data_IF_053886108457
#
_entry.id   IF_053886108457
#
_cell.length_a   1.000
_cell.length_b   1.000
_cell.length_c   1.000
_cell.angle_alpha   90.00
_cell.angle_beta   90.00
_cell.angle_gamma   90.00
#
_symmetry.space_group_name_H-M   'P 1'
#
loop_
_entity.id
_entity.type
_entity.pdbx_description
1 polymer ?
#
# COMPACT_ATOMS: atom_id res chain seq x y z
N UNK A 1 -8.79 -23.26 5.05
CA UNK A 1 -7.75 -22.23 3.84
C UNK A 1 -6.73 -22.10 4.37
N UNK A 2 -5.83 -22.33 4.90
CA UNK A 2 -4.82 -21.42 5.66
C UNK A 2 -3.55 -22.43 4.90
N UNK A 3 -2.36 -21.87 3.83
CA UNK A 3 -0.88 -21.88 3.27
C UNK A 3 -1.52 -22.19 1.83
N UNK A 4 -2.75 -22.03 1.22
CA UNK A 4 -2.50 -22.05 -0.39
C UNK A 4 -1.59 -20.56 -1.27
N UNK A 5 -2.07 -19.48 -0.34
CA UNK A 5 -1.16 -18.10 -0.38
C UNK A 5 0.11 -18.19 -0.67
N UNK A 6 1.02 -18.90 0.50
CA UNK A 6 1.86 -18.87 0.58
C UNK A 6 2.48 -19.99 -0.13
N UNK A 7 1.69 -20.53 -1.46
CA UNK A 7 2.54 -21.41 -2.17
C UNK A 7 2.20 -20.65 -3.44
N UNK A 8 1.61 -19.22 -3.56
CA UNK A 8 1.63 -18.63 -4.81
C UNK A 8 3.06 -18.17 -5.34
N UNK A 9 3.64 -18.33 -6.44
CA UNK A 9 5.13 -18.13 -6.46
C UNK A 9 4.72 -16.23 -6.86
N UNK A 10 6.06 -15.52 -6.83
CA UNK A 10 5.90 -14.42 -6.92
C UNK A 10 5.45 -14.02 -8.18
N UNK A 11 5.70 -14.41 -9.08
CA UNK A 11 5.39 -14.21 -10.70
C UNK A 11 3.67 -14.02 -10.44
N UNK A 12 2.96 -14.97 -10.10
CA UNK A 12 1.67 -15.03 -10.32
C UNK A 12 1.27 -13.85 -8.96
N UNK A 13 1.69 -13.48 -8.13
CA UNK A 13 1.27 -12.62 -7.20
C UNK A 13 1.21 -11.12 -8.25
N UNK A 14 2.33 -10.90 -8.75
CA UNK A 14 2.97 -9.69 -9.80
C UNK A 14 1.99 -9.90 -10.77
N UNK A 15 1.36 -10.76 -11.50
CA UNK A 15 0.32 -10.69 -12.43
C UNK A 15 -0.48 -10.22 -12.31
N UNK A 16 -1.09 -10.70 -11.26
CA UNK A 16 -2.63 -10.41 -10.96
C UNK A 16 -2.41 -8.76 -10.37
N UNK A 17 -1.23 -8.70 -9.95
CA UNK A 17 -0.67 -7.26 -9.09
C UNK A 17 -1.34 -6.22 -10.16
N UNK A 18 -0.47 -6.23 -11.47
CA UNK A 18 -0.25 -6.13 -12.24
C UNK A 18 -1.50 -5.76 -13.27
N UNK A 19 -2.18 -6.72 -13.29
CA UNK A 19 -3.72 -6.73 -13.71
C UNK A 19 -4.48 -6.10 -13.13
N UNK A 20 -4.61 -5.88 -12.00
CA UNK A 20 -5.23 -5.24 -10.54
C UNK A 20 -5.31 -3.41 -10.80
N UNK A 21 -3.57 -3.19 -11.14
CA UNK A 21 -2.97 -1.94 -11.43
C UNK A 21 -3.48 -1.27 -12.34
N UNK A 22 -4.07 -1.57 -13.68
CA UNK A 22 -4.41 -1.37 -14.96
C UNK A 22 -6.24 -1.09 -14.33
N UNK A 23 -6.69 -1.54 -13.75
CA UNK A 23 -8.39 -1.16 -13.91
C UNK A 23 -8.40 -0.18 -13.28
N UNK A 24 -9.98 0.61 -13.56
CA UNK A 24 -10.37 2.02 -13.24
C UNK A 24 -10.02 2.38 -11.44
N UNK A 25 -10.48 1.16 -10.85
CA UNK A 25 -10.50 1.17 -9.07
C UNK A 25 -9.30 0.29 -8.40
N UNK A 26 -7.86 0.15 -8.65
CA UNK A 26 -6.98 -0.88 -8.17
C UNK A 26 -6.79 -0.51 -6.60
N UNK A 27 -7.12 0.19 -5.92
CA UNK A 27 -7.42 0.14 -4.63
C UNK A 27 -8.36 -0.82 -3.87
N UNK A 28 -9.18 -1.23 -5.12
CA UNK A 28 -10.58 -2.60 -4.53
C UNK A 28 -9.57 -3.71 -4.43
N UNK A 29 -8.85 -3.73 -5.22
CA UNK A 29 -7.76 -4.91 -4.91
C UNK A 29 -7.00 -4.92 -3.84
N UNK A 30 -6.50 -4.13 -3.18
CA UNK A 30 -5.61 -4.24 -1.82
C UNK A 30 -6.93 -4.40 -0.52
N UNK A 31 -7.38 -3.24 -1.23
CA UNK A 31 -9.12 -3.55 0.24
C UNK A 31 -9.50 -4.63 0.38
N UNK A 32 -9.70 -5.05 -0.76
CA UNK A 32 -10.25 -6.79 -0.64
C UNK A 32 -9.52 -7.86 -0.14
N UNK A 33 -7.90 -7.43 -0.59
CA UNK A 33 -6.76 -7.95 -0.02
C UNK A 33 -6.90 -8.11 1.83
N UNK A 34 -6.88 -6.87 1.77
CA UNK A 34 -7.00 -7.12 3.24
C UNK A 34 -7.75 -6.98 4.26
N UNK A 35 -9.30 -7.27 4.12
CA UNK A 35 -10.50 -7.37 4.05
C UNK A 35 -10.53 -8.84 4.96
N UNK A 36 -10.20 -9.81 3.88
CA UNK A 36 -9.75 -11.26 3.73
C UNK A 36 -8.86 -11.48 4.54
N UNK A 37 -7.68 -10.81 5.14
CA UNK A 37 -6.30 -10.78 5.52
C UNK A 37 -5.39 -11.48 4.75
N UNK A 38 -5.51 -11.67 3.38
CA UNK A 38 -4.33 -11.78 2.54
C UNK A 38 -3.43 -10.98 2.44
N UNK A 39 -3.48 -9.59 2.36
CA UNK A 39 -2.63 -8.90 2.07
C UNK A 39 -1.31 -8.90 2.91
N UNK A 40 -1.65 -9.30 4.20
CA UNK A 40 -0.58 -8.91 5.37
C UNK A 40 0.33 -10.69 4.84
N UNK A 41 -0.28 -11.40 3.98
CA UNK A 41 0.72 -12.26 3.50
C UNK A 41 1.83 -12.18 2.04
N UNK A 42 1.00 -11.85 1.37
CA UNK A 42 1.37 -11.21 0.11
C UNK A 42 1.80 -9.70 -0.35
N UNK A 43 2.09 -8.63 0.90
CA UNK A 43 2.51 -7.51 0.50
C UNK A 43 2.72 -6.83 2.16
N UNK A 44 3.10 -7.89 2.69
CA UNK A 44 3.38 -7.36 4.33
C UNK A 44 4.10 -6.03 4.59
N UNK A 45 4.66 -5.39 3.62
CA UNK A 45 5.15 -3.79 3.59
C UNK A 45 3.82 -2.70 3.48
N UNK A 46 3.20 -2.70 2.60
CA UNK A 46 1.80 -2.06 2.41
C UNK A 46 0.26 -2.37 3.71
N UNK A 47 0.47 -3.79 4.15
CA UNK A 47 -0.21 -4.23 5.28
C UNK A 47 0.25 -3.01 6.52
N UNK A 48 1.79 -3.48 7.07
CA UNK A 48 2.38 -2.75 7.74
C UNK A 48 2.10 -0.44 7.85
N UNK A 49 1.43 -0.38 6.85
CA UNK A 49 1.14 1.00 7.00
C UNK A 49 -0.02 1.58 7.41
N UNK A 50 -1.07 0.44 7.83
CA UNK A 50 -2.29 0.45 8.04
C UNK A 50 -2.44 0.57 10.00
N UNK A 51 -2.94 1.97 10.58
CA UNK A 51 -2.67 2.35 11.79
C UNK A 51 -1.93 3.17 12.40
N UNK A 52 -0.79 2.99 11.35
CA UNK A 52 0.72 4.39 11.12
C UNK A 52 -0.29 5.68 10.83
N UNK A 53 -0.56 6.42 12.22
CA UNK A 53 -0.47 7.79 11.84
C UNK A 53 -0.03 8.64 11.26
N UNK A 54 -0.60 9.43 10.12
CA UNK A 54 0.10 10.73 9.72
C UNK A 54 -0.34 11.85 10.06
N UNK A 55 0.64 13.44 9.78
CA UNK A 55 0.26 14.40 11.01
C UNK A 55 -1.45 15.27 9.84
N UNK A 56 -2.49 15.02 10.92
CA UNK A 56 -3.62 15.53 10.02
C UNK A 56 -4.08 16.94 10.15
N UNK A 57 -3.23 17.71 9.43
CA UNK A 57 -3.06 19.14 8.85
C UNK A 57 -3.03 18.48 7.34
N UNK A 58 -2.59 17.76 6.78
CA UNK A 58 -2.35 16.99 6.00
C UNK A 58 -2.95 16.43 5.59
N UNK A 59 -2.70 15.04 6.31
CA UNK A 59 -3.79 13.65 6.08
C UNK A 59 -5.43 13.64 7.17
N UNK A 60 -6.10 14.77 6.58
CA UNK A 60 -6.84 14.26 7.42
C UNK A 60 -7.37 13.09 8.17
N UNK A 61 -7.00 11.88 7.23
CA UNK A 61 -7.46 9.94 7.33
C UNK A 61 -6.57 10.07 8.51
N UNK A 62 -5.69 10.40 8.74
CA UNK A 62 -4.73 10.12 9.55
C UNK A 62 -4.17 8.87 9.10
N UNK A 63 -4.74 8.10 9.10
CA UNK A 63 -3.82 6.49 8.79
C UNK A 63 -3.51 6.69 7.02
N UNK A 64 -2.22 5.80 7.23
CA UNK A 64 -1.54 6.09 6.30
C UNK A 64 -1.53 5.44 5.10
N UNK A 65 -2.29 3.71 5.94
CA UNK A 65 -2.64 2.84 5.03
C UNK A 65 -4.33 3.19 3.97
N UNK A 66 -4.75 3.70 4.86
CA UNK A 66 -5.58 4.93 3.91
C UNK A 66 -5.21 5.62 3.02
N UNK A 67 -4.65 6.31 3.71
CA UNK A 67 -3.85 7.34 2.39
C UNK A 67 -3.17 7.03 1.29
N UNK A 68 -2.06 5.60 1.47
CA UNK A 68 -2.11 4.88 0.11
C UNK A 68 -2.94 4.33 -0.82
N UNK A 69 -4.31 4.15 -0.18
CA UNK A 69 -5.28 3.64 -0.79
C UNK A 69 -5.81 4.44 -1.71
N UNK A 70 -6.18 6.07 -1.08
CA UNK A 70 -6.55 7.30 -2.00
C UNK A 70 -5.35 8.03 -2.77
N UNK A 71 -4.63 7.91 -2.49
CA UNK A 71 -3.24 7.92 -3.47
C UNK A 71 -3.26 7.15 -4.45
N UNK A 72 -3.47 6.53 -4.38
CA UNK A 72 -3.11 5.19 -5.50
C UNK A 72 -4.89 5.20 -6.39
N UNK A 73 -6.01 5.48 -5.69
CA UNK A 73 -7.13 5.69 -6.64
C UNK A 73 -6.84 7.13 -7.19
N UNK A 74 -6.41 7.99 -7.09
CA UNK A 74 -6.48 9.30 -7.36
C UNK A 74 -5.01 9.05 -8.77
N UNK A 75 -4.08 8.02 -8.52
CA UNK A 75 -3.23 8.13 -9.34
C UNK A 75 -3.74 7.64 -10.72
N UNK A 76 -5.03 5.98 -10.51
CA UNK A 76 -5.42 5.68 -11.66
C UNK A 76 -6.45 6.62 -12.38
N UNK A 77 -6.70 7.73 -11.97
CA UNK A 77 -7.35 8.87 -12.74
C UNK A 77 -6.73 9.65 -13.16
N UNK A 78 -5.51 10.11 -12.80
CA UNK A 78 -4.29 11.12 -13.75
C UNK A 78 -3.74 10.20 -14.72
N UNK A 79 -3.37 9.19 -14.35
CA UNK A 79 -2.54 8.33 -15.29
C UNK A 79 -2.87 6.78 -15.62
N UNK A 80 -2.78 6.44 -16.74
CA UNK A 80 -2.48 4.64 -17.41
C UNK A 80 -1.52 4.26 -16.54
N UNK A 81 -0.55 4.33 -16.64
CA UNK A 81 0.84 3.86 -16.77
C UNK A 81 1.28 3.24 -15.17
N UNK A 82 1.03 1.49 -15.31
CA UNK A 82 1.48 1.06 -14.44
C UNK A 82 2.16 1.21 -13.39
N UNK A 83 3.77 1.63 -13.93
CA UNK A 83 5.01 2.03 -12.98
C UNK A 83 4.48 3.35 -12.21
N UNK A 84 3.68 4.46 -12.68
CA UNK A 84 3.66 5.34 -12.09
C UNK A 84 2.64 5.36 -10.84
N UNK A 85 1.58 3.85 -11.44
CA UNK A 85 0.13 3.59 -9.95
C UNK A 85 1.45 2.67 -9.33
N UNK A 86 2.35 2.04 -9.84
CA UNK A 86 3.02 1.38 -8.52
C UNK A 86 4.01 1.77 -7.64
N UNK A 87 4.82 3.41 -8.55
CA UNK A 87 5.54 4.18 -7.58
C UNK A 87 4.35 4.51 -6.67
N UNK A 88 3.38 5.13 -6.83
CA UNK A 88 2.54 5.53 -5.90
C UNK A 88 1.90 4.64 -4.99
N UNK A 89 1.73 3.44 -5.29
CA UNK A 89 1.27 2.35 -3.89
C UNK A 89 2.91 2.22 -3.11
N UNK A 90 4.10 2.30 -3.37
CA UNK A 90 4.82 2.56 -2.48
C UNK A 90 5.67 3.51 -2.00
N UNK A 91 5.16 4.51 -2.21
CA UNK A 91 5.87 6.17 -1.85
C UNK A 91 5.79 6.90 -0.94
N UNK A 92 5.48 5.80 -0.07
CA UNK A 92 5.26 6.02 1.86
C UNK A 92 5.34 4.42 2.23
N UNK A 93 5.97 3.53 1.77
CA UNK A 93 6.04 2.17 2.28
C UNK A 93 7.43 2.00 4.09
N UNK A 94 8.48 3.20 3.85
CA UNK A 94 9.37 3.93 4.81
C UNK A 94 8.54 4.01 5.89
N UNK A 95 7.05 4.62 6.01
CA UNK A 95 6.48 5.21 7.24
C UNK A 95 6.21 3.98 8.28
N UNK A 96 5.89 2.77 7.73
CA UNK A 96 5.84 1.64 8.35
C UNK A 96 6.88 0.82 9.09
N UNK A 97 8.04 1.65 8.74
CA UNK A 97 8.87 1.25 9.61
C UNK A 97 9.58 2.30 10.56
N UNK A 98 8.89 3.33 11.05
CA UNK A 98 8.80 4.07 11.59
C UNK A 98 8.57 3.85 13.01
N UNK A 99 9.40 3.85 13.85
CA UNK A 99 9.49 3.23 15.66
C UNK A 99 8.02 4.49 16.40
N UNK A 100 7.07 3.88 16.91
CA UNK A 100 6.10 4.65 17.18
C UNK A 100 6.59 5.82 17.88
N UNK A 101 7.64 5.71 18.87
CA UNK A 101 8.06 6.77 19.76
C UNK A 101 8.21 8.33 18.43
N UNK A 102 8.13 8.14 17.29
CA UNK A 102 8.83 9.01 16.20
C UNK A 102 7.46 9.31 15.46
N UNK A 103 6.20 8.88 15.48
CA UNK A 103 4.88 9.36 15.34
C UNK A 103 4.93 10.44 15.53
N UNK A 104 4.15 11.17 14.38
CA UNK A 104 3.74 11.26 13.25
C UNK A 104 4.49 11.77 12.46
N UNK A 105 5.59 11.88 12.75
CA UNK A 105 6.99 12.97 12.22
C UNK A 105 7.60 12.21 10.69
N UNK A 106 7.59 10.83 11.19
CA UNK A 106 8.56 10.11 9.85
C UNK A 106 9.66 10.50 9.35
N UNK A 107 10.78 10.83 10.37
CA UNK A 107 11.93 11.51 9.80
C UNK A 107 12.89 10.24 9.31
N UNK A 108 12.96 10.11 8.08
CA UNK A 108 14.19 9.61 7.47
C UNK A 108 13.53 8.93 6.52
N UNK A 109 11.63 8.53 6.54
CA UNK A 109 11.22 7.61 5.50
C UNK A 109 11.09 7.80 4.05
N UNK A 110 11.55 8.48 3.65
CA UNK A 110 12.03 8.42 2.30
C UNK A 110 12.87 6.91 1.54
N UNK A 111 13.88 7.87 1.90
CA UNK A 111 15.07 6.57 1.98
C UNK A 111 14.58 4.74 2.61
N UNK A 112 13.99 4.90 3.66
CA UNK A 112 13.56 3.32 4.44
C UNK A 112 12.71 2.77 3.65
N UNK A 113 11.59 3.56 2.38
CA UNK A 113 10.71 3.21 1.55
C UNK A 113 11.06 2.63 -0.09
N UNK A 114 12.25 3.44 -0.17
CA UNK A 114 12.50 3.09 -1.68
C UNK A 114 14.16 2.66 -1.55
#
# INVERSE_FOLDING_TARGET
MRGELEHLTPERVWKETESALTTRNPQVFFQVLRDCGALRVLFPEIDALFGVPAPARWHPEIDTGIHTLMTLSMAAMLSPQVDVRFATLCHDLGKGLTPPELWPRHHGHGPAGC
#
